data_IF_300903231448
#
_entry.id   IF_300903231448
#
_cell.length_a   1.000
_cell.length_b   1.000
_cell.length_c   1.000
_cell.angle_alpha   90.00
_cell.angle_beta   90.00
_cell.angle_gamma   90.00
#
_symmetry.space_group_name_H-M   'P 1'
#
loop_
_entity.id
_entity.type
_entity.pdbx_description
1 polymer ?
#
# COMPACT_ATOMS: atom_id res chain seq x y z
N UNK A 1 10.63 0.36 -4.91
CA UNK A 1 10.29 0.16 -3.38
C UNK A 1 11.57 -0.32 -2.92
N UNK A 2 11.95 -0.12 -1.49
CA UNK A 2 13.40 -0.38 -0.69
C UNK A 2 12.81 -2.05 -0.72
N UNK A 3 14.13 -2.44 -0.63
CA UNK A 3 14.17 -3.74 0.07
C UNK A 3 13.12 -4.36 1.50
N UNK A 4 13.51 -3.23 2.36
CA UNK A 4 12.31 -3.87 3.53
C UNK A 4 11.65 -3.40 3.11
N UNK A 5 10.51 -2.36 2.25
CA UNK A 5 9.17 -2.69 1.83
C UNK A 5 9.03 -3.89 1.04
N UNK A 6 10.00 -3.95 0.19
CA UNK A 6 9.96 -5.44 -0.75
C UNK A 6 9.26 -6.79 0.28
N UNK A 7 10.24 -6.92 0.85
CA UNK A 7 10.19 -8.52 1.75
C UNK A 7 8.89 -8.01 2.90
N UNK A 8 8.84 -7.14 3.16
CA UNK A 8 7.38 -6.89 3.62
C UNK A 8 6.30 -7.13 3.15
N UNK A 9 6.05 -6.36 1.99
CA UNK A 9 4.92 -6.77 0.92
C UNK A 9 4.91 -8.08 0.36
N UNK A 10 6.49 -8.87 0.39
CA UNK A 10 5.61 -10.23 -0.31
C UNK A 10 5.27 -10.99 0.98
N UNK A 11 6.00 -10.84 2.03
CA UNK A 11 5.58 -12.02 2.95
C UNK A 11 3.82 -11.95 3.39
N UNK A 12 3.76 -10.22 3.30
CA UNK A 12 2.40 -10.23 3.62
C UNK A 12 1.17 -10.98 2.61
N UNK A 13 1.44 -10.73 1.59
CA UNK A 13 0.93 -10.88 0.48
C UNK A 13 0.96 -12.73 0.20
N UNK A 14 1.95 -13.33 0.94
CA UNK A 14 1.59 -15.12 0.54
C UNK A 14 0.85 -15.55 1.95
N UNK A 15 0.50 -14.42 3.24
CA UNK A 15 0.45 -14.65 4.12
C UNK A 15 -1.44 -13.98 4.01
N UNK A 16 -1.65 -13.38 3.05
CA UNK A 16 -3.13 -12.94 2.56
C UNK A 16 -3.00 -12.71 1.28
N UNK A 17 -3.21 -13.47 0.56
CA UNK A 17 -3.03 -13.39 -0.91
C UNK A 17 -4.56 -12.34 -1.46
N UNK A 18 -5.68 -12.46 -0.64
CA UNK A 18 -6.83 -11.94 -1.58
C UNK A 18 -6.86 -10.59 -0.57
N UNK A 19 -5.92 -10.23 -0.06
CA UNK A 19 -5.72 -8.95 1.00
C UNK A 19 -5.24 -7.99 -0.10
N UNK A 20 -6.02 -6.60 -0.34
CA UNK A 20 -4.90 -5.08 -0.59
C UNK A 20 -4.38 -4.40 -0.03
N UNK A 21 -3.07 -4.42 0.05
CA UNK A 21 -2.23 -4.08 1.13
C UNK A 21 -2.42 -2.64 1.48
N UNK A 22 -2.29 -1.38 2.13
CA UNK A 22 -2.27 -0.43 1.76
C UNK A 22 -1.12 0.16 3.48
N UNK A 23 -0.45 0.31 2.80
CA UNK A 23 1.03 0.99 4.07
C UNK A 23 1.44 2.35 3.55
N UNK A 24 1.37 2.69 5.62
CA UNK A 24 1.37 4.41 5.99
C UNK A 24 2.81 4.01 5.72
N UNK A 25 2.88 5.64 4.92
CA UNK A 25 4.27 5.95 4.33
C UNK A 25 4.43 7.38 4.50
N UNK A 26 4.60 7.72 5.91
CA UNK A 26 4.39 9.34 6.44
C UNK A 26 2.97 9.79 5.83
N UNK A 27 2.89 10.74 5.18
CA UNK A 27 1.49 11.24 5.26
C UNK A 27 0.41 10.73 4.13
N UNK A 28 1.03 9.56 3.99
CA UNK A 28 0.65 8.47 2.57
C UNK A 28 0.56 7.03 2.48
N UNK A 29 -0.97 6.92 1.97
CA UNK A 29 -1.01 5.39 1.95
C UNK A 29 -0.13 5.06 0.84
N UNK A 30 0.24 4.07 0.39
CA UNK A 30 0.78 3.39 -0.32
C UNK A 30 0.55 2.14 -1.22
N UNK A 31 0.70 1.35 -2.26
CA UNK A 31 -0.06 0.20 -2.73
C UNK A 31 1.23 0.17 -4.01
N UNK A 32 0.89 -1.44 -3.92
CA UNK A 32 2.12 -1.69 -4.72
C UNK A 32 2.00 -2.98 -5.88
N UNK A 33 1.96 -3.03 -7.35
CA UNK A 33 1.94 -4.01 -8.20
C UNK A 33 0.45 -4.33 -8.34
N UNK A 34 -0.25 -5.47 -7.97
CA UNK A 34 -1.70 -5.46 -8.73
C UNK A 34 -2.25 -5.06 -7.73
N UNK A 35 -2.04 -4.46 -6.14
CA UNK A 35 -2.74 -4.18 -5.41
C UNK A 35 -2.74 -2.46 -6.03
N UNK A 36 -1.52 -1.81 -6.60
CA UNK A 36 -1.62 -0.69 -6.66
C UNK A 36 -2.62 -0.20 -8.63
N UNK A 37 -2.71 -1.40 -9.21
CA UNK A 37 -3.55 -1.68 -9.97
C UNK A 37 -5.15 -1.64 -9.61
N UNK A 38 -5.50 -2.32 -8.75
CA UNK A 38 -6.70 -2.22 -8.40
C UNK A 38 -7.60 -0.80 -8.07
N UNK A 39 -6.59 -0.41 -6.75
CA UNK A 39 -6.47 0.94 -6.41
C UNK A 39 -6.40 2.08 -7.28
N UNK A 40 -5.42 2.06 -7.91
CA UNK A 40 -5.97 3.10 -8.80
C UNK A 40 -6.97 2.96 -9.91
N UNK A 41 -7.44 1.61 -10.42
CA UNK A 41 -8.65 1.65 -10.83
C UNK A 41 -10.16 1.72 -10.63
N UNK A 42 -10.06 1.27 -8.77
CA UNK A 42 -11.50 1.57 -8.51
C UNK A 42 -11.22 3.18 -8.04
N UNK A 43 -10.66 3.76 -7.17
CA UNK A 43 -10.56 4.81 -6.42
C UNK A 43 -9.99 5.88 -7.78
N UNK A 44 -9.82 5.40 -8.87
CA UNK A 44 -9.23 7.01 -10.35
C UNK A 44 -8.13 7.46 -9.89
N UNK A 45 -7.13 7.34 -9.38
CA UNK A 45 -6.04 7.71 -8.98
C UNK A 45 -4.54 7.18 -10.16
N UNK A 46 -3.97 7.65 -9.80
CA UNK A 46 -2.31 7.73 -11.36
C UNK A 46 -1.87 6.51 -10.24
N UNK A 47 -1.82 5.50 -11.35
CA UNK A 47 -0.79 4.81 -11.34
C UNK A 47 0.57 5.48 -11.92
N UNK A 48 1.95 5.10 -11.10
CA UNK A 48 3.05 5.67 -11.44
C UNK A 48 3.98 4.41 -11.08
N UNK A 49 4.71 4.52 -11.47
CA UNK A 49 6.25 3.73 -11.37
C UNK A 49 7.25 3.88 -10.46
N UNK A 50 8.17 3.02 -9.25
CA UNK A 50 9.00 3.29 -8.67
C UNK A 50 9.73 3.68 -9.47
N UNK A 51 11.69 3.83 -8.71
CA UNK A 51 12.64 3.75 -9.39
C UNK A 51 12.89 2.35 -9.87
N UNK A 52 12.52 1.21 -9.86
CA UNK A 52 12.53 0.09 -10.10
C UNK A 52 11.51 -0.46 -11.14
N UNK A 53 10.92 0.59 -11.79
CA UNK A 53 9.81 0.16 -12.72
C UNK A 53 8.63 -0.88 -11.96
N UNK A 54 8.68 -0.76 -10.94
CA UNK A 54 7.55 -1.55 -10.13
C UNK A 54 6.15 -0.71 -10.49
N UNK A 55 4.82 -0.97 -10.06
CA UNK A 55 3.31 -0.47 -10.32
C UNK A 55 3.44 0.32 -8.98
N UNK A 56 3.04 1.45 -8.74
CA UNK A 56 2.62 1.99 -7.47
C UNK A 56 1.40 3.05 -7.56
N UNK A 57 0.73 3.25 -6.40
CA UNK A 57 -0.32 4.22 -6.37
C UNK A 57 0.16 4.56 -4.86
N UNK A 58 -0.68 6.11 -4.23
CA UNK A 58 -0.47 6.35 -3.10
C UNK A 58 -1.63 7.27 -3.35
N UNK A 59 -2.23 7.74 -1.81
CA UNK A 59 -2.88 9.00 -1.74
C UNK A 59 -2.75 9.51 -0.40
N UNK A 60 -2.71 10.69 -0.05
CA UNK A 60 -2.55 11.48 1.19
C UNK A 60 -3.42 10.68 2.60
N UNK A 61 -2.99 10.05 3.20
CA UNK A 61 -3.42 9.30 4.26
C UNK A 61 -4.90 10.44 5.06
N UNK A 62 -5.56 11.23 4.60
CA UNK A 62 -6.56 11.86 5.61
C UNK A 62 -7.31 11.60 4.21
N UNK A 63 -7.22 11.09 3.12
CA UNK A 63 -8.40 10.31 2.13
C UNK A 63 -9.05 9.19 2.64
N UNK A 64 -8.27 8.34 3.28
CA UNK A 64 -8.78 6.96 4.09
C UNK A 64 -10.50 7.07 3.85
N UNK A 65 -10.33 7.63 4.87
CA UNK A 65 -12.18 7.40 5.12
C UNK A 65 -13.20 7.56 3.72
N UNK A 66 -12.51 8.45 2.77
CA UNK A 66 -13.53 8.53 1.37
C UNK A 66 -13.08 7.07 0.41
N UNK A 67 -11.66 6.97 0.38
CA UNK A 67 -11.35 5.88 -0.18
C UNK A 67 -11.89 4.40 0.02
N UNK A 68 -11.48 4.16 1.42
CA UNK A 68 -11.59 2.80 2.08
C UNK A 68 -12.63 2.47 1.90
N UNK A 69 -14.10 2.75 1.63
CA UNK A 69 -14.95 2.36 1.51
C UNK A 69 -15.59 1.67 -0.06
N UNK A 70 -15.02 2.62 -0.80
CA UNK A 70 -14.61 2.33 -2.49
C UNK A 70 -14.16 1.05 -2.61
N UNK A 71 -13.23 0.72 -1.75
CA UNK A 71 -12.27 -0.75 -1.93
C UNK A 71 -13.64 -1.75 -1.63
N UNK A 72 -13.55 -1.60 -0.71
CA UNK A 72 -14.72 -2.15 0.31
C UNK A 72 -15.83 -3.04 -0.32
N UNK A 73 -16.40 -2.28 -1.08
CA UNK A 73 -17.77 -2.16 -1.96
C UNK A 73 -17.19 -3.09 -3.29
N UNK A 74 -16.28 -3.07 -3.66
CA UNK A 74 -15.61 -3.73 -4.94
C UNK A 74 -15.39 -5.02 -4.10
N UNK A 75 -15.56 -5.41 -2.80
CA UNK A 75 -15.24 -7.09 -2.34
C UNK A 75 -13.86 -6.91 -2.25
N UNK A 76 -12.85 -5.89 -2.04
CA UNK A 76 -11.41 -6.13 -1.27
C UNK A 76 -11.94 -6.28 -0.02
N UNK A 77 -10.79 -7.16 0.83
CA UNK A 77 -10.17 -6.98 1.72
C UNK A 77 -8.96 -6.11 1.69
N UNK A 78 -8.85 -5.32 3.34
CA UNK A 78 -7.90 -4.21 3.19
C UNK A 78 -7.41 -4.53 4.47
N UNK A 79 -6.40 -4.14 4.15
CA UNK A 79 -5.04 -4.46 5.70
C UNK A 79 -4.15 -3.23 5.62
N UNK A 80 -4.30 -2.72 6.88
CA UNK A 80 -3.21 -1.34 6.72
C UNK A 80 -2.39 -1.68 7.64
N UNK A 81 -1.31 -1.11 7.15
CA UNK A 81 0.06 -1.84 7.15
C UNK A 81 1.28 -0.79 7.69
N UNK A 82 2.11 -0.58 8.61
CA UNK A 82 3.40 0.20 8.79
C UNK A 82 4.24 -0.33 8.07
N UNK A 83 4.97 0.75 7.70
CA UNK A 83 6.38 0.72 7.43
C UNK A 83 7.49 0.30 8.83
N UNK A 84 8.22 -0.35 8.71
CA UNK A 84 9.11 -1.16 9.62
C UNK A 84 10.12 0.57 9.10
N UNK A 85 10.26 0.70 10.60
CA UNK A 85 11.36 1.98 10.27
C UNK A 85 12.25 1.24 11.60
N UNK A 86 13.30 0.84 11.26
CA UNK A 86 14.76 0.74 11.40
C UNK A 86 15.42 1.49 12.56
N UNK A 87 15.23 3.07 12.07
CA UNK A 87 16.06 3.64 12.56
C UNK A 87 15.19 4.22 14.36
N UNK A 88 14.37 3.40 14.11
CA UNK A 88 13.12 4.13 15.56
C UNK A 88 13.25 2.99 16.97
N UNK A 89 13.70 1.78 16.18
CA UNK A 89 14.37 0.71 17.15
C UNK A 89 15.93 1.12 17.60
N UNK A 90 16.73 2.17 17.09
CA UNK A 90 18.08 1.90 17.24
C UNK A 90 18.11 3.35 18.21
N UNK A 91 17.27 4.21 18.01
CA UNK A 91 16.90 5.47 18.92
C UNK A 91 16.81 5.26 20.24
N UNK A 92 16.64 3.72 20.81
CA UNK A 92 16.32 3.53 22.26
C UNK A 92 17.72 3.56 22.88
#
# INVERSE_FOLDING_TARGET
>A
MTEAKKKQFTKLKEMHPDTLLLFRCGDFYESYKEDAESASRILGITLTRDKEGDRQTMFPHYALDTYLPKLIREGHRIAICDILQEERRLKR
#
